data_IF_028551385690
#
_entry.id   IF_028551385690
#
_cell.length_a   1.000
_cell.length_b   1.000
_cell.length_c   1.000
_cell.angle_alpha   90.00
_cell.angle_beta   90.00
_cell.angle_gamma   90.00
#
_symmetry.space_group_name_H-M   'P 1'
#
loop_
_entity.id
_entity.type
_entity.pdbx_description
1 polymer ?
#
# COMPACT_ATOMS: atom_id res chain seq x y z
N UNK A 1 -10.56 -17.65 -5.83
CA UNK A 1 -10.03 -18.97 -5.61
C UNK A 1 -10.20 -18.69 -3.83
N UNK A 2 -10.41 -20.25 -3.57
CA UNK A 2 -9.94 -20.62 -1.75
C UNK A 2 -8.78 -21.67 -1.99
N UNK A 3 -7.44 -21.40 -1.25
CA UNK A 3 -6.16 -22.34 -1.57
C UNK A 3 -6.12 -22.18 -0.11
N UNK A 4 -5.59 -23.56 0.44
CA UNK A 4 -4.63 -24.12 1.95
C UNK A 4 -3.30 -24.24 1.40
N UNK A 5 -2.84 -23.23 2.72
CA UNK A 5 -1.22 -23.28 2.17
C UNK A 5 -0.60 -23.78 2.98
N UNK A 6 -0.78 -23.26 4.06
CA UNK A 6 -0.02 -24.87 5.12
C UNK A 6 -1.39 -24.84 6.25
N UNK A 7 -1.35 -25.95 7.26
CA UNK A 7 -2.76 -26.26 8.23
C UNK A 7 -3.27 -24.93 8.84
N UNK A 8 -4.92 -24.70 8.44
CA UNK A 8 -5.44 -23.86 8.87
C UNK A 8 -4.99 -22.26 8.42
N UNK A 9 -4.21 -22.34 7.52
CA UNK A 9 -3.93 -21.14 6.62
C UNK A 9 -4.24 -20.85 5.24
N UNK A 10 -4.86 -20.28 5.20
CA UNK A 10 -5.46 -19.93 3.79
C UNK A 10 -5.73 -18.54 3.08
N UNK A 11 -5.41 -18.88 1.48
CA UNK A 11 -5.20 -17.62 1.10
C UNK A 11 -6.71 -17.85 0.07
N UNK A 12 -7.66 -16.63 0.16
CA UNK A 12 -8.95 -16.39 -0.48
C UNK A 12 -8.34 -15.12 -1.22
N UNK A 13 -8.58 -15.26 -2.47
CA UNK A 13 -8.29 -14.83 -3.94
C UNK A 13 -9.76 -13.42 -4.23
N UNK A 14 -10.13 -12.39 -3.61
CA UNK A 14 -11.10 -11.80 -3.85
C UNK A 14 -11.10 -10.79 -5.22
N UNK A 15 -11.84 -10.66 -6.12
CA UNK A 15 -11.50 -9.67 -6.91
C UNK A 15 -11.21 -8.53 -7.06
N UNK A 16 -10.84 -7.53 -7.58
CA UNK A 16 -10.78 -6.11 -7.88
C UNK A 16 -11.43 -5.87 -8.88
N UNK A 17 -12.63 -5.60 -9.01
CA UNK A 17 -13.14 -5.36 -11.03
C UNK A 17 -13.00 -4.07 -10.92
N UNK A 18 -12.12 -3.67 -12.01
CA UNK A 18 -11.58 -2.78 -13.17
C UNK A 18 -10.79 -1.77 -12.26
N UNK A 19 -9.74 -2.98 -11.47
CA UNK A 19 -8.27 -2.37 -10.87
C UNK A 19 -7.26 -2.61 -11.42
N UNK A 20 -6.04 -2.11 -11.61
CA UNK A 20 -5.12 -2.94 -12.78
C UNK A 20 -4.73 -3.88 -11.29
N UNK A 21 -5.09 -4.12 -10.27
CA UNK A 21 -4.56 -5.06 -9.22
C UNK A 21 -4.96 -6.44 -9.71
N UNK A 22 -6.21 -6.30 -10.02
CA UNK A 22 -6.95 -7.86 -10.75
C UNK A 22 -7.87 -8.26 -8.86
N UNK A 23 -6.89 -8.77 -8.31
CA UNK A 23 -7.42 -9.59 -6.87
C UNK A 23 -6.98 -8.66 -5.62
N UNK A 24 -7.39 -9.44 -4.54
CA UNK A 24 -6.64 -9.05 -3.05
C UNK A 24 -6.55 -10.36 -2.80
N UNK A 25 -5.57 -10.46 -2.29
CA UNK A 25 -5.08 -11.74 -1.47
C UNK A 25 -5.10 -11.55 -0.28
N UNK A 26 -6.94 -11.77 0.14
CA UNK A 26 -7.14 -12.35 1.64
C UNK A 26 -6.53 -13.13 2.53
N UNK A 27 -5.94 -13.30 3.46
CA UNK A 27 -5.72 -14.58 4.30
C UNK A 27 -6.31 -14.68 5.53
N UNK A 28 -7.06 -15.85 5.62
CA UNK A 28 -7.56 -16.34 6.69
C UNK A 28 -6.87 -17.39 7.42
N UNK A 29 -6.80 -17.65 8.85
CA UNK A 29 -6.19 -18.39 9.76
C UNK A 29 -7.16 -18.97 10.34
N UNK A 30 -7.37 -20.31 10.66
CA UNK A 30 -8.51 -20.98 11.20
C UNK A 30 -7.63 -21.03 12.82
N UNK A 31 -8.04 -20.67 13.69
CA UNK A 31 -7.77 -20.80 14.72
C UNK A 31 -8.30 -22.06 15.23
N UNK A 32 -7.95 -22.51 17.38
CA UNK A 32 -8.88 -23.44 17.93
C UNK A 32 -10.49 -22.37 18.37
N UNK A 33 -10.42 -21.55 18.84
CA UNK A 33 -11.18 -20.68 19.07
C UNK A 33 -12.17 -19.31 18.31
N UNK A 34 -10.61 -19.22 17.92
CA UNK A 34 -11.46 -17.44 16.91
C UNK A 34 -10.23 -17.85 15.56
N UNK A 35 -11.09 -17.06 14.39
CA UNK A 35 -10.35 -16.45 13.07
C UNK A 35 -9.81 -15.18 13.21
N UNK A 36 -8.57 -15.53 12.25
CA UNK A 36 -8.02 -14.29 11.53
C UNK A 36 -8.17 -14.15 10.33
N UNK A 37 -8.74 -12.93 10.17
CA UNK A 37 -8.75 -12.15 8.88
C UNK A 37 -7.40 -11.60 8.11
N UNK A 38 -6.63 -11.32 7.70
CA UNK A 38 -5.61 -10.32 7.37
C UNK A 38 -6.05 -9.82 5.53
N UNK A 39 -6.18 -8.59 5.79
CA UNK A 39 -6.74 -7.62 4.54
C UNK A 39 -8.33 -8.20 4.35
N UNK A 40 -9.02 -7.34 3.71
CA UNK A 40 -10.09 -7.03 3.44
C UNK A 40 -11.00 -7.24 2.23
N UNK A 41 -10.55 -6.11 1.46
CA UNK A 41 -10.64 -5.87 -0.18
C UNK A 41 -11.29 -4.31 0.46
N UNK A 42 -11.78 -3.96 -1.18
CA UNK A 42 -12.79 -2.73 -1.38
C UNK A 42 -13.82 -2.64 -1.07
N UNK A 43 -14.42 -1.39 -0.27
CA UNK A 43 -15.89 -1.48 0.36
C UNK A 43 -17.04 -1.70 -0.91
N UNK A 44 -17.19 -2.56 -1.53
CA UNK A 44 -17.87 -2.26 -2.72
C UNK A 44 -18.65 -3.85 -2.87
N UNK A 45 -20.01 -4.10 -3.57
CA UNK A 45 -20.66 -5.20 -3.51
C UNK A 45 -19.51 -6.68 -4.41
N UNK A 46 -19.13 -6.32 -5.49
CA UNK A 46 -18.32 -6.88 -6.67
C UNK A 46 -17.24 -7.67 -5.63
N UNK A 47 -16.50 -6.77 -4.39
CA UNK A 47 -16.00 -7.69 -3.28
C UNK A 47 -16.40 -8.15 -2.17
N UNK A 48 -17.33 -7.70 -1.55
CA UNK A 48 -17.95 -8.52 -0.46
C UNK A 48 -18.80 -9.93 -0.68
N UNK A 49 -19.46 -9.47 -2.01
CA UNK A 49 -20.23 -10.94 -2.26
C UNK A 49 -19.31 -12.55 -1.73
N UNK A 50 -18.23 -12.47 -3.04
CA UNK A 50 -17.32 -13.35 -3.10
C UNK A 50 -16.62 -13.08 -1.74
N UNK A 51 -15.75 -12.46 -0.98
CA UNK A 51 -15.67 -12.15 0.37
C UNK A 51 -16.83 -13.73 1.62
N UNK A 52 -18.06 -13.03 1.10
CA UNK A 52 -18.82 -13.07 2.10
C UNK A 52 -19.10 -14.87 1.89
N UNK A 53 -19.07 -15.56 0.29
CA UNK A 53 -19.34 -16.45 0.36
C UNK A 53 -17.85 -17.82 0.34
N UNK A 54 -16.25 -17.42 0.23
CA UNK A 54 -15.76 -17.63 0.98
C UNK A 54 -15.24 -18.27 1.87
N UNK A 55 -15.91 -17.24 3.34
CA UNK A 55 -15.93 -17.51 4.64
C UNK A 55 -17.00 -18.76 5.17
N UNK A 56 -18.03 -18.58 4.35
CA UNK A 56 -18.96 -19.86 4.43
C UNK A 56 -18.59 -21.01 3.57
N UNK A 57 -17.85 -20.91 2.90
CA UNK A 57 -17.14 -22.14 2.80
C UNK A 57 -16.28 -22.79 3.60
N UNK A 58 -15.31 -21.74 4.13
CA UNK A 58 -14.71 -22.18 4.79
C UNK A 58 -14.85 -22.10 7.11
N UNK A 59 -16.20 -22.20 6.60
CA UNK A 59 -16.89 -22.10 7.59
C UNK A 59 -16.39 -21.38 9.00
N UNK A 60 -16.21 -20.12 8.40
CA UNK A 60 -15.92 -18.90 9.19
C UNK A 60 -17.24 -17.65 10.04
N UNK A 61 -17.23 -17.72 11.03
CA UNK A 61 -18.06 -17.06 12.16
C UNK A 61 -17.39 -16.42 12.64
N UNK A 62 -18.21 -14.68 12.28
CA UNK A 62 -17.52 -13.62 12.21
C UNK A 62 -17.21 -13.13 13.51
N UNK A 63 -18.50 -13.48 13.92
CA UNK A 63 -18.67 -13.48 15.95
C UNK A 63 -17.25 -14.00 16.16
N UNK A 64 -16.59 -15.06 15.60
CA UNK A 64 -15.39 -15.16 16.58
C UNK A 64 -14.21 -14.89 15.82
N UNK A 65 -14.31 -13.71 14.75
CA UNK A 65 -13.26 -13.10 13.64
C UNK A 65 -12.56 -12.69 14.07
N UNK A 66 -11.24 -12.20 14.45
CA UNK A 66 -10.35 -10.78 14.33
C UNK A 66 -9.73 -10.58 12.94
N UNK A 67 -9.58 -9.31 13.26
CA UNK A 67 -8.83 -8.69 11.95
C UNK A 67 -7.59 -8.46 12.37
N UNK A 68 -6.96 -7.94 10.43
CA UNK A 68 -5.58 -7.47 10.61
C UNK A 68 -5.53 -6.77 9.77
N UNK A 69 -5.19 -5.51 9.58
CA UNK A 69 -5.22 -4.67 8.34
C UNK A 69 -3.78 -4.55 8.05
N UNK A 70 -2.89 -4.60 7.05
CA UNK A 70 -1.67 -4.60 6.72
C UNK A 70 -1.38 -2.99 6.76
N UNK A 71 -2.46 -2.38 6.17
CA UNK A 71 -1.89 -0.79 5.66
C UNK A 71 -3.86 -0.22 5.21
N UNK A 72 -3.73 1.00 4.96
CA UNK A 72 -4.94 1.80 5.34
C UNK A 72 -5.85 2.14 3.88
N UNK A 73 -4.84 1.26 2.85
CA UNK A 73 -5.59 1.40 1.36
C UNK A 73 -6.92 0.91 1.63
N UNK A 74 -7.17 1.23 0.74
CA UNK A 74 -8.88 0.87 0.82
C UNK A 74 -9.19 -0.50 0.14
N UNK A 75 -8.41 -1.09 -0.74
CA UNK A 75 -8.30 -2.66 -1.24
C UNK A 75 -7.89 -3.74 -0.16
N UNK A 76 -7.17 -2.95 0.83
CA UNK A 76 -6.80 -3.80 2.31
C UNK A 76 -7.62 -3.26 3.32
N UNK A 77 -8.57 -2.12 3.82
CA UNK A 77 -9.24 -2.07 4.87
C UNK A 77 -10.30 -2.14 4.55
N UNK A 78 -11.05 -2.04 2.92
CA UNK A 78 -12.46 -1.31 2.94
C UNK A 78 -13.41 -1.89 3.26
N UNK A 79 -13.73 -3.42 3.50
CA UNK A 79 -14.81 -3.78 4.21
C UNK A 79 -14.43 -4.19 5.48
N UNK A 80 -13.69 -3.72 6.08
CA UNK A 80 -13.60 -3.97 7.16
C UNK A 80 -15.06 -3.52 8.46
N UNK A 81 -15.07 -2.62 8.16
CA UNK A 81 -16.29 -2.11 8.58
C UNK A 81 -17.62 -2.56 8.53
N UNK A 82 -18.26 -4.02 7.66
CA UNK A 82 -19.05 -4.66 7.05
C UNK A 82 -18.80 -6.19 7.36
N UNK A 83 -17.81 -6.24 8.04
CA UNK A 83 -16.69 -7.95 8.27
C UNK A 83 -17.36 -8.02 9.76
N UNK A 84 -16.77 -6.91 10.45
CA UNK A 84 -16.01 -6.60 11.80
C UNK A 84 -17.65 -6.55 12.64
N UNK A 85 -17.70 -7.50 13.79
CA UNK A 85 -18.72 -7.39 14.79
C UNK A 85 -18.18 -6.55 15.93
N UNK A 86 -19.31 -6.47 16.96
CA UNK A 86 -18.60 -6.07 18.25
C UNK A 86 -17.78 -6.93 19.35
N UNK A 87 -17.83 -8.05 18.97
CA UNK A 87 -16.81 -8.82 19.48
C UNK A 87 -15.20 -8.75 18.96
N UNK A 88 -14.98 -8.43 17.54
CA UNK A 88 -13.76 -8.33 16.55
C UNK A 88 -12.75 -7.52 17.33
N UNK A 89 -11.65 -7.88 17.42
CA UNK A 89 -10.62 -6.98 17.40
C UNK A 89 -10.13 -6.69 16.04
N UNK A 90 -9.50 -5.56 15.67
CA UNK A 90 -9.02 -4.78 14.28
C UNK A 90 -7.98 -4.39 14.65
N UNK A 91 -6.66 -4.87 14.73
CA UNK A 91 -5.22 -4.92 14.86
C UNK A 91 -5.39 -4.17 13.26
N UNK A 92 -4.29 -2.98 13.88
CA UNK A 92 -4.11 -2.01 13.15
C UNK A 92 -2.81 -0.99 13.40
N UNK A 93 -2.15 -0.29 12.86
CA UNK A 93 -0.77 0.39 13.04
C UNK A 93 -1.27 1.66 13.69
N UNK A 94 -0.54 2.00 14.66
CA UNK A 94 -0.83 3.08 15.57
C UNK A 94 -1.10 4.52 14.11
N UNK A 95 0.24 4.17 13.90
CA UNK A 95 0.57 5.97 12.80
C UNK A 95 -0.62 5.62 11.84
N UNK A 96 -1.32 4.65 11.48
CA UNK A 96 -2.19 4.66 10.42
C UNK A 96 -4.07 4.84 11.04
N UNK A 97 -4.28 4.16 12.13
CA UNK A 97 -5.05 4.24 13.39
C UNK A 97 -5.43 5.83 13.40
N UNK A 98 -4.21 6.55 13.61
CA UNK A 98 -4.53 7.86 14.04
C UNK A 98 -4.86 9.12 13.02
N UNK A 99 -5.15 8.56 11.68
CA UNK A 99 -4.94 9.41 10.45
C UNK A 99 -6.01 8.81 9.40
N UNK A 100 -6.57 7.21 9.20
CA UNK A 100 -7.80 7.05 8.90
C UNK A 100 -8.69 7.46 9.40
N UNK A 101 -9.80 7.72 8.56
CA UNK A 101 -10.76 8.63 8.61
C UNK A 101 -11.97 7.42 7.41
N UNK A 102 -12.53 7.62 8.34
CA UNK A 102 -14.10 6.95 7.89
C UNK A 102 -15.15 7.46 7.06
N UNK A 103 -14.89 8.56 6.79
CA UNK A 103 -15.90 9.62 6.04
C UNK A 103 -14.36 10.10 5.24
N UNK A 104 -14.50 11.13 4.18
CA UNK A 104 -13.80 11.72 3.27
C UNK A 104 -13.74 13.22 4.54
N UNK A 105 -12.84 13.92 4.51
CA UNK A 105 -12.83 14.95 5.10
C UNK A 105 -12.42 16.04 3.60
N UNK A 106 -13.34 16.85 3.89
CA UNK A 106 -13.08 17.85 2.64
C UNK A 106 -11.84 18.43 2.95
N UNK A 107 -11.28 18.86 4.01
CA UNK A 107 -9.87 19.94 4.40
C UNK A 107 -8.58 18.76 3.74
N UNK A 108 -9.19 17.53 3.84
CA UNK A 108 -7.89 16.28 3.64
C UNK A 108 -7.45 16.58 2.19
N UNK A 109 -8.58 16.64 1.27
CA UNK A 109 -8.48 16.62 0.03
C UNK A 109 -8.36 17.71 -1.15
N UNK A 110 -8.78 19.25 -0.08
CA UNK A 110 -7.94 20.23 0.06
C UNK A 110 -6.25 21.00 -0.07
N UNK A 111 -6.05 19.94 1.21
CA UNK A 111 -4.42 20.23 1.16
C UNK A 111 -3.40 19.22 0.09
N UNK A 112 -3.99 18.12 -0.06
CA UNK A 112 -3.71 17.29 -1.05
C UNK A 112 -3.51 18.03 -2.58
N UNK A 113 -4.32 18.96 -2.90
CA UNK A 113 -4.87 19.38 -4.12
C UNK A 113 -3.94 20.80 -4.18
N UNK A 114 -3.83 21.13 -2.89
CA UNK A 114 -2.50 22.91 -3.22
C UNK A 114 -0.92 22.05 -3.24
N UNK A 115 -0.89 21.05 -2.42
CA UNK A 115 0.49 20.20 -2.64
C UNK A 115 0.54 19.47 -3.47
N UNK A 116 -0.17 19.15 -4.29
CA UNK A 116 -0.03 18.27 -6.14
C UNK A 116 -0.11 19.64 -6.98
N UNK A 117 -0.56 20.88 -7.23
CA UNK A 117 -0.58 21.90 -7.99
C UNK A 117 0.40 22.54 -7.40
N UNK A 118 1.02 22.77 -6.40
CA UNK A 118 2.54 23.57 -6.23
C UNK A 118 3.65 22.58 -7.13
N UNK A 119 3.23 21.09 -7.42
CA UNK A 119 4.02 20.10 -7.70
C UNK A 119 3.79 20.63 -9.01
N UNK A 120 2.94 20.65 -10.04
CA UNK A 120 2.65 21.11 -11.42
C UNK A 120 1.29 20.58 -11.67
N UNK A 121 0.75 19.38 -10.93
CA UNK A 121 -0.37 18.44 -11.11
C UNK A 121 -1.60 19.79 -11.82
N UNK A 122 -2.15 19.59 -12.78
CA UNK A 122 -3.46 20.52 -13.68
C UNK A 122 -4.16 20.37 -12.73
N UNK A 123 -5.10 21.71 -12.08
CA UNK A 123 -6.69 21.33 -11.54
C UNK A 123 -7.27 20.53 -12.34
N UNK A 124 -7.88 20.67 -13.81
CA UNK A 124 -8.70 19.72 -14.34
C UNK A 124 -8.42 18.36 -14.44
N UNK A 125 -7.54 17.88 -14.04
CA UNK A 125 -6.84 16.77 -13.69
C UNK A 125 -7.38 16.27 -12.31
N UNK A 126 -7.18 16.91 -11.38
CA UNK A 126 -7.32 16.65 -10.12
C UNK A 126 -8.57 16.24 -9.57
N UNK A 127 -9.41 16.98 -10.28
CA UNK A 127 -11.19 16.91 -10.41
C UNK A 127 -11.38 15.45 -10.81
N UNK A 128 -11.01 15.31 -11.71
CA UNK A 128 -11.04 13.74 -11.85
C UNK A 128 -10.83 12.42 -10.96
N UNK A 129 -9.36 12.82 -10.44
CA UNK A 129 -8.89 12.32 -9.52
C UNK A 129 -9.83 12.40 -8.11
N UNK A 130 -10.00 13.33 -8.31
CA UNK A 130 -11.08 12.88 -6.27
C UNK A 130 -12.16 11.79 -6.87
N UNK A 131 -13.14 12.14 -8.10
CA UNK A 131 -14.06 11.19 -8.64
C UNK A 131 -13.70 9.74 -8.51
N UNK A 132 -12.77 9.75 -8.92
CA UNK A 132 -11.88 8.19 -9.27
C UNK A 132 -11.38 7.47 -8.09
N UNK A 133 -10.86 8.09 -7.60
CA UNK A 133 -9.88 7.64 -6.56
C UNK A 133 -10.11 6.90 -5.27
N UNK A 134 -9.95 5.59 -5.55
CA UNK A 134 -10.31 4.22 -4.83
C UNK A 134 -10.36 4.43 -3.11
N UNK A 135 -9.18 5.30 -2.64
CA UNK A 135 -9.60 5.65 -1.29
C UNK A 135 -10.76 6.22 -1.22
N UNK A 136 -11.20 7.42 -1.72
CA UNK A 136 -12.17 8.13 -1.74
C UNK A 136 -13.68 7.23 -1.74
N UNK A 137 -13.66 6.59 -2.73
CA UNK A 137 -14.86 5.13 -3.42
C UNK A 137 -14.77 4.60 -1.96
N UNK A 138 -13.98 3.79 -1.73
CA UNK A 138 -14.72 1.81 -1.58
C UNK A 138 -13.46 1.77 -0.27
N UNK A 139 -13.30 2.91 0.85
CA UNK A 139 -12.92 2.92 2.12
C UNK A 139 -14.18 2.69 3.07
N UNK A 140 -13.94 1.76 4.04
CA UNK A 140 -14.69 1.42 5.23
C UNK A 140 -15.45 2.97 5.48
N UNK A 141 -16.79 2.60 5.76
CA UNK A 141 -17.60 3.88 6.39
C UNK A 141 -18.35 3.36 7.62
N UNK A 142 -17.71 2.85 8.08
CA UNK A 142 -18.22 2.05 9.43
C UNK A 142 -16.91 2.71 10.31
N UNK A 143 -17.13 3.52 11.42
CA UNK A 143 -16.47 3.87 12.66
C UNK A 143 -16.12 2.55 13.18
N UNK A 144 -14.54 2.20 13.29
CA UNK A 144 -14.07 1.01 14.05
C UNK A 144 -12.94 1.81 15.12
N UNK A 145 -13.50 0.91 16.29
CA UNK A 145 -12.24 1.35 17.38
C UNK A 145 -11.45 0.18 16.95
N UNK A 146 -9.96 0.75 16.93
CA UNK A 146 -8.82 0.26 16.73
C UNK A 146 -8.11 -0.40 17.88
N UNK A 147 -7.46 -2.17 17.79
CA UNK A 147 -6.43 -2.51 19.06
C UNK A 147 -5.15 -1.83 17.99
N UNK A 148 -4.60 -1.08 18.38
CA UNK A 148 -3.43 -0.54 17.74
C UNK A 148 -2.37 -1.15 17.87
N UNK A 149 -1.59 -1.53 16.97
CA UNK A 149 0.02 -2.18 17.04
C UNK A 149 1.28 -1.62 16.50
N UNK A 150 2.27 -2.39 17.14
CA UNK A 150 3.55 -1.36 16.90
C UNK A 150 4.64 -2.26 16.44
N UNK A 151 5.73 -2.09 16.17
CA UNK A 151 7.06 -3.11 16.21
C UNK A 151 7.24 -4.06 17.12
N UNK A 152 7.12 -5.37 17.01
CA UNK A 152 7.43 -6.51 18.00
C UNK A 152 5.94 -6.68 18.39
N UNK A 153 5.04 -6.57 18.57
CA UNK A 153 3.69 -6.70 18.84
C UNK A 153 3.41 -8.52 18.36
N UNK A 154 2.73 -8.86 19.33
CA UNK A 154 2.49 -10.09 18.58
C UNK A 154 1.29 -10.48 18.55
N UNK A 155 0.94 -11.54 17.85
CA UNK A 155 -0.81 -11.60 17.35
C UNK A 155 -0.68 -13.42 17.37
N UNK A 156 -1.38 -13.94 18.69
CA UNK A 156 -1.77 -15.71 18.61
C UNK A 156 -2.71 -15.90 17.85
N UNK A 157 -2.95 -17.02 17.14
CA UNK A 157 -3.89 -17.51 16.31
C UNK A 157 -3.64 -19.39 16.04
N UNK A 158 -4.39 -19.56 16.81
CA UNK A 158 -4.68 -21.57 16.95
C UNK A 158 -2.61 -21.26 17.20
N UNK A 159 -2.35 -22.04 15.86
CA UNK A 159 -0.56 -22.80 16.10
C UNK A 159 0.13 -21.59 15.64
N UNK A 160 -0.37 -20.49 15.01
CA UNK A 160 0.59 -19.55 14.62
C UNK A 160 0.78 -18.17 15.54
N UNK A 161 2.15 -17.87 16.03
CA UNK A 161 2.05 -17.14 16.55
C UNK A 161 3.23 -15.60 15.12
N UNK A 162 2.26 -14.63 15.20
CA UNK A 162 2.70 -13.52 14.61
C UNK A 162 3.45 -12.20 15.07
N UNK A 163 4.58 -12.20 14.74
CA UNK A 163 5.36 -10.35 15.12
C UNK A 163 4.49 -9.48 14.06
N UNK A 164 4.39 -8.66 14.65
CA UNK A 164 4.47 -7.26 13.85
C UNK A 164 5.92 -6.64 13.48
N UNK A 165 6.17 -6.51 12.10
CA UNK A 165 6.84 -5.82 11.53
C UNK A 165 6.57 -4.48 11.37
N UNK A 166 7.21 -3.44 11.53
CA UNK A 166 6.57 -2.51 10.82
C UNK A 166 7.32 -1.90 9.51
N UNK A 167 6.90 -1.36 8.49
CA UNK A 167 7.41 -1.30 7.48
C UNK A 167 7.43 -0.13 6.46
N UNK A 168 7.16 1.07 6.75
CA UNK A 168 6.60 2.25 6.30
C UNK A 168 7.54 2.50 4.91
N UNK A 169 6.74 3.09 3.89
CA UNK A 169 7.11 3.21 2.49
C UNK A 169 6.20 3.46 1.86
N UNK A 170 5.66 2.51 1.26
CA UNK A 170 4.13 2.14 0.84
C UNK A 170 2.90 3.17 1.16
N UNK A 171 2.87 2.90 2.86
CA UNK A 171 2.65 4.18 3.61
C UNK A 171 2.50 4.25 4.84
N UNK A 172 2.53 5.41 5.52
CA UNK A 172 2.91 5.48 6.52
C UNK A 172 3.53 4.48 7.92
N UNK A 173 2.33 3.45 7.93
CA UNK A 173 2.21 2.63 8.77
C UNK A 173 2.26 1.13 8.48
N UNK A 174 2.48 0.81 7.44
CA UNK A 174 2.58 -0.21 6.30
C UNK A 174 3.12 -1.00 7.78
N UNK A 175 2.47 -2.28 7.50
CA UNK A 175 2.91 -3.16 8.41
C UNK A 175 2.86 -4.97 8.37
N UNK A 176 3.77 -5.61 8.47
CA UNK A 176 4.27 -7.41 7.61
C UNK A 176 3.60 -7.96 8.88
N UNK A 177 3.10 -9.22 8.81
CA UNK A 177 2.97 -9.97 9.97
C UNK A 177 4.33 -10.86 9.75
N UNK A 178 5.24 -11.74 10.77
CA UNK A 178 6.28 -12.19 10.81
C UNK A 178 6.22 -13.96 11.36
N UNK A 179 5.78 -14.78 11.04
CA UNK A 179 5.52 -16.41 11.70
C UNK A 179 7.35 -17.30 11.73
N UNK A 180 7.69 -16.75 12.69
CA UNK A 180 9.25 -17.26 12.92
C UNK A 180 9.42 -18.89 12.65
N UNK A 181 8.78 -19.51 13.58
CA UNK A 181 8.62 -21.04 13.49
C UNK A 181 8.29 -21.87 12.05
N UNK A 182 7.57 -21.34 11.09
CA UNK A 182 6.94 -21.58 9.97
C UNK A 182 7.49 -20.91 9.27
N UNK A 183 8.36 -19.87 9.06
CA UNK A 183 9.17 -18.91 8.42
C UNK A 183 8.30 -18.13 6.92
N UNK A 184 6.82 -17.65 7.58
CA UNK A 184 6.33 -17.17 7.11
C UNK A 184 5.60 -15.61 7.14
N UNK A 185 5.84 -14.89 5.76
CA UNK A 185 5.88 -13.69 6.05
C UNK A 185 4.41 -12.97 5.03
N UNK A 186 3.93 -12.48 6.06
CA UNK A 186 2.12 -11.71 5.65
C UNK A 186 3.09 -10.24 5.28
N UNK A 187 3.57 -9.87 3.76
CA UNK A 187 3.79 -8.85 3.57
C UNK A 187 2.92 -7.50 3.11
N UNK A 188 1.80 -8.06 2.72
CA UNK A 188 1.02 -6.91 2.38
C UNK A 188 1.56 -6.13 0.71
N UNK A 189 1.32 -4.72 0.60
CA UNK A 189 1.77 -3.93 -0.58
C UNK A 189 3.57 -3.70 -0.32
N UNK A 190 4.36 -4.49 0.89
CA UNK A 190 5.33 -4.33 0.76
C UNK A 190 6.77 -4.72 -0.54
N UNK A 191 6.01 -6.45 -0.44
CA UNK A 191 6.62 -6.84 -1.66
C UNK A 191 5.31 -7.58 -2.77
N UNK A 192 5.43 -6.86 -3.71
CA UNK A 192 4.66 -7.76 -4.58
C UNK A 192 5.88 -8.46 -6.00
N UNK A 193 5.32 -9.11 -6.54
CA UNK A 193 6.18 -9.62 -7.25
C UNK A 193 5.85 -9.91 -8.77
N UNK A 194 4.82 -9.46 -9.39
CA UNK A 194 4.63 -9.33 -10.52
C UNK A 194 4.21 -7.68 -10.85
N UNK A 195 3.98 -7.11 -10.10
CA UNK A 195 4.03 -5.60 -9.99
C UNK A 195 4.41 -4.59 -8.86
N UNK A 196 5.11 -3.75 -9.14
CA UNK A 196 6.06 -2.73 -7.99
C UNK A 196 4.91 -2.20 -7.34
N UNK A 197 5.60 -2.63 -6.02
CA UNK A 197 4.14 -1.29 -4.78
C UNK A 197 5.08 0.00 -5.11
N UNK A 198 3.61 0.87 -5.59
CA UNK A 198 3.51 2.42 -5.75
C UNK A 198 4.00 2.98 -4.27
N UNK A 199 5.12 4.31 -4.24
CA UNK A 199 6.09 4.70 -3.35
C UNK A 199 5.71 6.14 -3.63
N UNK A 200 4.64 6.50 -2.95
CA UNK A 200 4.04 8.22 -2.74
C UNK A 200 4.47 8.87 -2.62
N UNK A 201 4.41 10.09 -1.95
CA UNK A 201 4.62 10.59 -1.13
C UNK A 201 3.56 10.88 -0.28
N UNK A 202 4.20 11.01 1.20
CA UNK A 202 3.49 11.40 2.85
C UNK A 202 3.49 12.09 3.79
N UNK A 203 2.52 12.74 3.94
CA UNK A 203 2.60 13.96 4.40
C UNK A 203 4.00 13.64 5.92
N UNK A 204 3.31 12.20 6.16
CA UNK A 204 3.33 11.65 7.94
C UNK A 204 4.98 11.00 8.10
N UNK A 205 5.42 10.89 6.54
CA UNK A 205 6.82 10.51 6.22
C UNK A 205 7.53 11.52 5.82
N UNK A 206 9.29 11.65 6.39
CA UNK A 206 10.27 12.31 5.95
C UNK A 206 10.42 12.54 4.57
N UNK A 207 10.83 11.01 4.29
CA UNK A 207 11.44 10.22 3.27
C UNK A 207 10.78 9.20 2.67
N UNK A 208 9.64 9.08 1.65
CA UNK A 208 8.77 7.59 1.88
C UNK A 208 9.74 6.38 1.24
N UNK A 209 10.68 6.84 0.41
CA UNK A 209 11.07 5.76 -0.73
C UNK A 209 12.71 5.43 0.18
N UNK A 210 12.85 6.67 1.29
CA UNK A 210 14.20 5.76 2.06
C UNK A 210 13.53 4.42 2.78
N UNK A 211 12.58 5.56 3.66
CA UNK A 211 12.05 4.20 4.43
C UNK A 211 11.72 3.08 3.90
N UNK A 212 11.09 3.28 2.39
CA UNK A 212 10.96 1.53 1.85
C UNK A 212 12.35 1.28 1.49
N UNK A 213 13.09 1.75 1.17
CA UNK A 213 13.96 0.73 0.62
C UNK A 213 14.63 0.44 1.91
N UNK A 214 15.34 1.18 3.53
CA UNK A 214 15.38 0.50 4.56
C UNK A 214 14.50 -0.78 4.95
N UNK A 215 13.27 -0.65 4.88
CA UNK A 215 12.08 -2.04 5.65
C UNK A 215 12.89 -2.99 4.47
N UNK A 216 12.67 -2.45 3.04
CA UNK A 216 13.44 -3.65 2.03
C UNK A 216 14.64 -4.57 2.78
N UNK A 217 15.41 -3.83 3.02
CA UNK A 217 16.87 -4.62 4.09
C UNK A 217 16.37 -4.92 5.15
N UNK A 218 15.96 -4.46 5.99
CA UNK A 218 14.99 -5.30 7.31
C UNK A 218 14.21 -6.57 6.80
N UNK A 219 13.58 -6.39 5.90
CA UNK A 219 13.26 -7.60 5.54
C UNK A 219 14.21 -9.07 5.10
N UNK A 220 14.91 -8.49 4.11
CA UNK A 220 16.05 -9.26 3.54
C UNK A 220 16.34 -9.56 4.34
N UNK A 221 16.58 -9.88 5.76
CA UNK A 221 17.17 -10.22 6.60
C UNK A 221 16.46 -11.44 7.51
N UNK A 222 14.94 -11.42 7.08
CA UNK A 222 14.36 -12.45 7.76
C UNK A 222 14.48 -14.09 7.44
N UNK A 223 14.35 -15.00 7.84
CA UNK A 223 14.39 -16.28 7.31
C UNK A 223 12.85 -16.25 6.94
N UNK A 224 12.66 -16.60 5.79
CA UNK A 224 11.35 -16.50 4.91
C UNK A 224 11.49 -17.94 4.01
N UNK A 225 10.33 -18.73 4.27
CA UNK A 225 10.11 -19.67 3.00
C UNK A 225 9.09 -19.30 2.10
N UNK A 226 8.09 -18.67 2.71
CA UNK A 226 6.88 -18.39 2.56
C UNK A 226 6.66 -16.90 2.43
N UNK A 227 5.98 -16.41 1.21
CA UNK A 227 5.90 -14.97 1.27
C UNK A 227 4.29 -14.42 0.72
N UNK A 228 3.65 -14.17 1.55
CA UNK A 228 2.42 -13.57 1.15
C UNK A 228 1.70 -12.62 1.44
N UNK A 229 1.96 -11.80 -0.04
CA UNK A 229 2.10 -10.73 -0.42
C UNK A 229 -0.07 -10.26 -0.74
N UNK A 230 -0.02 -9.18 -0.79
CA UNK A 230 -1.41 -8.23 -0.97
C UNK A 230 -1.88 -8.77 -2.26
N UNK A 231 -0.90 -8.73 -3.59
CA UNK A 231 -1.63 -8.73 -4.89
C UNK A 231 -0.97 -9.47 -5.50
N UNK A 232 -1.18 -10.48 -6.65
CA UNK A 232 -0.85 -11.53 -7.57
C UNK A 232 -0.60 -12.89 -7.24
N UNK A 233 0.41 -13.41 -7.17
CA UNK A 233 1.19 -14.71 -7.07
C UNK A 233 2.06 -14.51 -6.04
N UNK A 234 2.03 -15.50 -5.16
CA UNK A 234 2.77 -15.81 -4.38
C UNK A 234 4.25 -16.84 -4.79
N UNK A 235 5.16 -16.22 -4.21
CA UNK A 235 6.84 -16.95 -4.31
C UNK A 235 7.48 -16.97 -2.98
N UNK A 236 8.70 -17.73 -2.97
CA UNK A 236 9.28 -18.22 -2.63
C UNK A 236 10.57 -17.32 -1.94
N UNK A 237 11.43 -16.31 -3.42
CA UNK A 237 12.22 -16.16 -2.99
C UNK A 237 11.82 -14.88 -2.81
N UNK A 238 11.98 -14.20 -1.44
CA UNK A 238 11.83 -12.73 -1.18
C UNK A 238 13.25 -11.66 -1.51
N UNK A 239 13.95 -12.44 -1.52
CA UNK A 239 15.73 -11.64 -1.47
C UNK A 239 15.92 -11.43 -3.20
N UNK A 240 15.70 -12.23 -4.11
CA UNK A 240 15.61 -12.00 -5.21
C UNK A 240 14.97 -10.62 -5.52
N UNK A 241 13.26 -10.81 -5.34
CA UNK A 241 12.77 -10.05 -5.44
C UNK A 241 12.85 -8.83 -4.44
N UNK A 242 13.22 -8.56 -3.47
CA UNK A 242 13.76 -7.05 -2.86
C UNK A 242 14.57 -6.74 -3.71
N UNK A 243 15.98 -7.39 -4.32
CA UNK A 243 16.89 -7.03 -5.07
C UNK A 243 16.61 -6.03 -6.32
N UNK A 244 15.46 -6.70 -7.36
CA UNK A 244 14.64 -6.32 -8.25
C UNK A 244 14.10 -5.31 -7.79
N UNK A 245 13.19 -4.82 -6.61
CA UNK A 245 12.78 -3.94 -6.34
C UNK A 245 13.55 -2.54 -6.02
N UNK A 246 14.99 -3.04 -5.18
CA UNK A 246 15.57 -1.18 -4.99
C UNK A 246 16.40 -1.45 -6.57
N UNK A 247 16.92 -2.50 -7.52
CA UNK A 247 17.37 -2.08 -8.54
C UNK A 247 16.22 -1.24 -9.47
N UNK A 248 15.01 -1.20 -9.55
CA UNK A 248 13.72 -0.37 -10.12
C UNK A 248 14.13 0.96 -9.63
N UNK A 249 13.96 1.06 -8.39
CA UNK A 249 13.74 2.44 -7.58
C UNK A 249 15.16 3.39 -8.18
N UNK A 250 16.04 2.13 -8.15
CA UNK A 250 17.73 3.04 -8.56
C UNK A 250 17.48 3.43 -10.25
N UNK A 251 16.74 2.89 -10.80
CA UNK A 251 16.95 3.04 -12.58
C UNK A 251 15.97 4.46 -12.60
N UNK A 252 14.89 4.39 -11.48
CA UNK A 252 13.37 5.57 -11.93
C UNK A 252 14.59 6.61 -11.11
N UNK A 253 15.09 6.54 -10.23
CA UNK A 253 16.54 7.66 -9.63
C UNK A 253 16.94 9.07 -10.85
N UNK A 254 17.74 7.77 -11.60
CA UNK A 254 18.81 7.70 -12.48
C UNK A 254 17.68 8.44 -14.29
N UNK A 255 16.36 7.99 -14.31
CA UNK A 255 15.54 8.80 -15.02
C UNK A 255 15.08 10.29 -14.84
N UNK A 256 14.54 9.85 -13.25
CA UNK A 256 14.61 11.76 -12.83
C UNK A 256 15.96 12.43 -12.93
N UNK A 257 17.30 12.32 -12.79
CA UNK A 257 18.10 13.08 -12.63
C UNK A 257 18.43 13.67 -14.17
N UNK A 258 18.13 12.42 -15.19
CA UNK A 258 18.90 12.44 -16.61
C UNK A 258 17.52 13.67 -16.99
N UNK A 259 15.57 13.49 -16.18
CA UNK A 259 14.78 14.41 -17.03
C UNK A 259 15.62 15.84 -15.99
N UNK A 260 16.46 16.09 -15.29
CA UNK A 260 16.71 17.91 -14.83
C UNK A 260 17.91 17.90 -15.20
N UNK A 261 18.93 17.54 -16.16
CA UNK A 261 20.02 17.75 -17.29
C UNK A 261 19.47 18.93 -18.20
N UNK A 262 18.16 19.09 -18.40
CA UNK A 262 17.56 19.84 -19.28
C UNK A 262 17.17 21.49 -18.65
N UNK A 263 17.54 21.30 -17.29
CA UNK A 263 17.31 22.35 -16.40
C UNK A 263 16.14 22.47 -14.94
N UNK A 264 15.88 23.41 -14.72
CA UNK A 264 14.85 22.93 -13.11
C UNK A 264 13.33 22.67 -13.92
N UNK A 265 12.86 21.67 -13.23
CA UNK A 265 11.28 21.23 -13.24
C UNK A 265 10.63 20.75 -12.30
N UNK A 266 9.28 21.00 -12.29
CA UNK A 266 8.28 20.73 -11.57
C UNK A 266 7.88 19.45 -11.50
N UNK A 267 7.82 18.73 -10.70
CA UNK A 267 7.43 16.82 -10.59
C UNK A 267 6.90 16.81 -11.61
N UNK A 268 5.54 17.27 -12.06
CA UNK A 268 4.80 16.97 -13.37
C UNK A 268 5.56 17.03 -14.24
N UNK A 269 6.36 17.83 -14.78
CA UNK A 269 7.52 17.96 -15.84
C UNK A 269 8.40 16.99 -15.61
N UNK A 270 8.46 16.43 -14.89
CA UNK A 270 9.97 15.31 -14.34
C UNK A 270 8.89 13.86 -14.72
N UNK A 271 7.79 13.80 -14.13
CA UNK A 271 7.04 12.16 -14.49
C UNK A 271 7.18 11.74 -16.27
N UNK A 272 7.32 12.03 -17.21
CA UNK A 272 6.79 11.89 -18.68
C UNK A 272 8.39 11.23 -19.19
N UNK A 273 9.40 11.23 -18.02
CA UNK A 273 10.69 11.00 -18.37
C UNK A 273 10.82 9.49 -17.62
N UNK A 274 9.85 9.66 -16.74
CA UNK A 274 10.46 8.36 -15.83
C UNK A 274 9.16 6.90 -16.55
N UNK A 275 9.94 5.68 -17.03
CA UNK A 275 9.28 4.78 -17.28
C UNK A 275 8.20 4.11 -16.14
N UNK A 276 7.10 3.73 -16.58
CA UNK A 276 5.91 3.48 -16.13
C UNK A 276 5.29 2.13 -16.75
N UNK A 277 5.47 1.25 -15.93
CA UNK A 277 4.72 -0.12 -16.48
C UNK A 277 3.62 0.07 -17.06
N UNK A 278 2.95 0.88 -17.57
CA UNK A 278 1.67 1.29 -18.04
C UNK A 278 1.46 0.93 -19.49
N UNK A 279 0.88 0.28 -20.75
CA UNK A 279 0.43 0.51 -21.68
C UNK A 279 -0.59 1.44 -22.00
N UNK A 280 0.34 2.57 -22.43
CA UNK A 280 -0.18 3.81 -22.96
C UNK A 280 0.68 4.53 -24.20
N UNK A 281 -0.04 5.11 -25.14
CA UNK A 281 0.71 5.66 -26.49
C UNK A 281 1.65 6.98 -25.98
N UNK A 282 0.92 7.53 -25.02
CA UNK A 282 1.45 9.08 -24.50
C UNK A 282 1.22 8.94 -22.71
N UNK A 283 2.28 10.23 -22.48
CA UNK A 283 1.69 10.56 -21.34
C UNK A 283 0.25 11.38 -20.96
N UNK A 284 0.01 11.92 -22.38
CA UNK A 284 -1.40 12.49 -22.20
C UNK A 284 -2.48 11.92 -22.42
N UNK A 285 -2.34 10.64 -22.30
CA UNK A 285 -3.19 9.50 -22.59
C UNK A 285 -3.38 8.49 -21.20
N UNK A 286 -2.54 8.64 -20.25
CA UNK A 286 -2.78 8.25 -18.94
C UNK A 286 -4.22 8.59 -18.46
N UNK A 287 -4.77 7.78 -17.86
CA UNK A 287 -6.10 7.87 -16.99
C UNK A 287 -5.32 9.30 -15.47
N UNK A 288 -5.94 9.99 -15.50
CA UNK A 288 -5.88 10.66 -14.57
C UNK A 288 -5.76 10.38 -13.13
N UNK A 289 -6.27 9.50 -12.69
CA UNK A 289 -5.88 8.83 -11.23
C UNK A 289 -4.43 8.04 -11.64
N UNK A 290 -3.61 7.51 -12.78
CA UNK A 290 -2.84 7.09 -12.66
C UNK A 290 -2.07 8.15 -12.69
N UNK A 291 -1.92 9.43 -13.24
CA UNK A 291 -0.96 10.50 -13.33
C UNK A 291 -0.67 10.78 -11.82
N UNK A 292 -1.84 10.87 -10.85
CA UNK A 292 -1.76 11.16 -9.52
C UNK A 292 -0.61 10.16 -8.84
N UNK A 293 -0.98 8.56 -9.34
CA UNK A 293 -0.25 7.98 -8.35
C UNK A 293 1.36 8.16 -9.08
N UNK A 294 1.60 8.20 -9.89
CA UNK A 294 3.21 8.69 -11.08
C UNK A 294 3.85 9.63 -10.15
N UNK A 295 2.72 10.81 -10.51
CA UNK A 295 3.47 12.28 -9.57
C UNK A 295 3.69 11.99 -8.50
N UNK A 296 2.90 11.64 -7.75
CA UNK A 296 3.07 10.98 -5.73
C UNK A 296 4.44 10.66 -6.01
N UNK A 297 5.16 9.34 -6.98
CA UNK A 297 5.90 8.35 -6.92
C UNK A 297 7.09 9.75 -7.50
N UNK A 298 6.82 10.04 -8.04
CA UNK A 298 7.67 11.13 -8.79
C UNK A 298 8.28 11.98 -7.59
N UNK A 299 7.32 12.54 -6.98
CA UNK A 299 7.71 13.29 -5.71
C UNK A 299 8.66 12.76 -4.72
N UNK A 300 8.07 11.40 -4.51
CA UNK A 300 8.54 10.57 -2.88
C UNK A 300 10.78 10.39 -4.03
N UNK A 301 10.52 9.87 -5.30
CA UNK A 301 11.91 9.91 -5.60
C UNK A 301 12.97 10.97 -5.89
N UNK A 302 12.05 12.56 -6.15
CA UNK A 302 12.84 14.04 -6.18
C UNK A 302 13.04 14.11 -4.81
N UNK A 303 12.08 13.93 -3.84
CA UNK A 303 12.53 14.06 -2.23
C UNK A 303 13.72 13.17 -1.69
N UNK A 304 13.92 12.11 -1.85
CA UNK A 304 14.82 11.12 -1.87
C UNK A 304 16.10 11.66 -2.33
N UNK A 305 16.36 12.22 -3.86
CA UNK A 305 17.56 13.06 -4.59
C UNK A 305 17.59 14.48 -3.64
N UNK A 306 16.76 15.01 -3.15
CA UNK A 306 17.03 15.98 -2.47
C UNK A 306 17.38 15.73 -1.34
N UNK A 307 17.07 14.98 -0.76
CA UNK A 307 17.70 14.35 1.07
C UNK A 307 19.21 13.98 0.68
N UNK A 308 19.46 13.25 -0.72
CA UNK A 308 20.71 12.87 -0.68
C UNK A 308 21.61 13.78 -1.14
N UNK A 309 21.29 14.84 -1.25
CA UNK A 309 21.96 16.33 -1.80
C UNK A 309 22.46 16.31 -3.38
N UNK A 310 22.28 15.47 -4.05
CA UNK A 310 22.02 15.39 -5.55
C UNK A 310 21.36 15.99 -6.35
N UNK A 311 20.51 16.90 -5.59
CA UNK A 311 19.66 17.95 -6.80
C UNK A 311 19.16 19.04 -5.45
N UNK A 312 18.33 20.19 -6.13
CA UNK A 312 18.16 20.95 -4.94
C UNK A 312 16.30 21.33 -5.24
N UNK A 313 15.71 21.59 -4.23
CA UNK A 313 14.50 21.42 -4.14
C UNK A 313 14.14 22.94 -3.41
N UNK A 314 13.77 24.00 -4.35
CA UNK A 314 13.22 25.35 -4.14
C UNK A 314 11.44 25.82 -3.98
N UNK A 315 11.18 26.60 -3.63
CA UNK A 315 9.78 26.97 -3.41
C UNK A 315 9.79 28.37 -4.00
N UNK A 316 9.73 28.68 -5.32
CA UNK A 316 9.49 29.71 -6.15
C UNK A 316 7.70 29.81 -6.21
N UNK A 317 7.37 31.22 -5.94
CA UNK A 317 5.77 31.14 -6.41
C UNK A 317 4.86 30.49 -6.46
N UNK A 318 5.07 30.17 -5.25
CA UNK A 318 3.73 28.91 -4.65
C UNK A 318 4.63 27.27 -5.23
N UNK A 319 5.12 27.55 -6.41
CA UNK A 319 5.36 26.39 -7.22
C UNK A 319 6.76 25.35 -6.51
N UNK A 320 7.03 24.18 -6.29
CA UNK A 320 7.84 23.48 -5.62
C UNK A 320 8.99 23.32 -7.08
N UNK A 321 10.24 23.52 -7.02
CA UNK A 321 11.03 23.03 -8.41
C UNK A 321 12.61 22.85 -8.03
N UNK A 322 12.96 21.53 -8.55
CA UNK A 322 13.47 20.68 -8.59
C UNK A 322 14.54 20.74 -9.71
N UNK A 323 16.30 20.82 -9.35
CA UNK A 323 17.17 21.26 -10.29
C UNK A 323 18.40 20.56 -9.76
N UNK A 324 19.19 20.31 -10.54
CA UNK A 324 20.71 19.52 -10.17
C UNK A 324 21.70 20.18 -9.35
N UNK A 325 22.15 19.72 -8.19
CA UNK A 325 23.13 20.50 -7.47
C UNK A 325 24.22 21.32 -7.80
#
# INVERSE_FOLDING_TARGET
MIEELLPGLYRVEIPLPRSPLKALNSYVIKGHDRFLIIDTAMNREECLNPTLSALKKLDIDLNRTDFFITHLHADHSGLVGKLATDTSKVYFNKTEASFITFQPLPDYWEKHFVFYAANGFPEDEMRKVWEGHPGYRYSSRRKIEFTTTVEGDEIEIGDYLFRCVETPGHSPGHMCLYEASKKVLVCGDHILFDITPNITHWEQLDNSLKHYLTNLDKVYKLDVNLVLPGHRRLLKDHRKRINELQEHHRSRLNEALVALESGEKMAWDVAPYITWDIEFNSWQDFPSVQKFFAIGETIAHLDYLAADGRIRKDTKNHKVMYSLS
#
